data_IF_542177338386
#
_entry.id   IF_542177338386
#
_cell.length_a   1.000
_cell.length_b   1.000
_cell.length_c   1.000
_cell.angle_alpha   90.00
_cell.angle_beta   90.00
_cell.angle_gamma   90.00
#
_symmetry.space_group_name_H-M   'P 1'
#
loop_
_entity.id
_entity.type
_entity.pdbx_description
1 polymer ?
#
# COMPACT_ATOMS: atom_id res chain seq x y z
N UNK A 1 11.21 1.24 26.96
CA UNK A 1 12.57 2.67 26.74
C UNK A 1 12.06 2.84 25.69
N UNK A 2 11.74 4.28 25.30
CA UNK A 2 11.71 5.18 24.50
C UNK A 2 13.92 5.96 24.10
N UNK A 3 14.27 4.67 23.08
CA UNK A 3 15.30 5.26 22.69
C UNK A 3 14.93 6.25 20.97
N UNK A 4 14.94 7.17 21.57
CA UNK A 4 15.29 8.35 20.18
C UNK A 4 17.05 8.84 20.44
N UNK A 5 17.74 8.04 20.46
CA UNK A 5 19.08 8.55 20.50
C UNK A 5 19.85 8.92 19.58
N UNK A 6 20.92 10.04 20.36
CA UNK A 6 21.42 11.21 19.95
C UNK A 6 22.51 11.13 18.76
N UNK A 7 23.15 12.07 17.83
CA UNK A 7 23.81 13.30 17.55
C UNK A 7 23.53 13.73 16.32
N UNK A 8 23.99 15.04 17.01
CA UNK A 8 24.35 16.08 16.26
C UNK A 8 25.00 17.54 17.23
N UNK A 9 26.17 17.28 17.08
CA UNK A 9 27.25 18.19 17.79
C UNK A 9 27.33 19.92 16.96
N UNK A 10 26.03 19.93 15.90
CA UNK A 10 25.59 21.25 15.20
C UNK A 10 24.88 22.37 15.74
N UNK A 11 25.85 23.48 16.11
CA UNK A 11 24.58 24.84 15.90
C UNK A 11 23.99 25.07 15.41
N UNK A 12 22.46 24.50 15.48
CA UNK A 12 21.41 23.67 14.25
C UNK A 12 20.57 25.26 14.18
N UNK A 13 20.43 25.85 12.80
CA UNK A 13 19.65 26.70 12.48
C UNK A 13 19.27 26.13 11.40
N UNK A 14 18.11 26.55 10.91
CA UNK A 14 17.22 25.96 9.87
C UNK A 14 17.05 24.84 9.08
N UNK A 15 17.38 24.69 7.67
CA UNK A 15 16.89 23.39 6.95
C UNK A 15 17.92 22.16 7.35
N UNK A 16 18.85 23.06 7.60
CA UNK A 16 20.15 21.98 7.80
C UNK A 16 20.10 20.70 8.89
N UNK A 17 18.74 20.70 10.00
CA UNK A 17 18.91 20.01 11.02
C UNK A 17 17.84 18.51 10.81
N UNK A 18 17.15 18.92 9.11
CA UNK A 18 16.32 17.44 8.79
C UNK A 18 16.66 16.26 8.36
N UNK A 19 17.94 16.01 8.51
CA UNK A 19 18.83 14.88 7.89
C UNK A 19 19.37 14.18 9.39
N UNK A 20 18.80 13.63 9.97
CA UNK A 20 19.22 12.96 11.51
C UNK A 20 19.76 11.90 11.24
N UNK A 21 20.81 11.14 11.28
CA UNK A 21 21.50 9.85 11.57
C UNK A 21 20.72 9.45 12.99
N UNK A 22 20.25 8.52 12.72
CA UNK A 22 19.74 7.75 14.29
C UNK A 22 20.99 6.79 14.14
N UNK A 23 21.36 6.41 14.91
CA UNK A 23 22.41 4.91 15.29
C UNK A 23 21.51 4.54 16.84
N UNK A 24 21.59 3.21 16.40
CA UNK A 24 21.12 2.40 17.60
C UNK A 24 22.19 1.12 17.45
N UNK A 25 22.70 0.77 18.80
CA UNK A 25 23.70 -0.21 19.42
C UNK A 25 22.86 -1.18 19.60
N UNK A 26 22.86 -3.08 19.28
CA UNK A 26 22.37 -4.09 19.93
C UNK A 26 23.31 -4.97 19.89
N UNK A 27 23.34 -5.57 20.88
CA UNK A 27 24.23 -6.66 21.02
C UNK A 27 23.72 -8.13 20.77
N UNK A 28 23.82 -8.80 19.08
CA UNK A 28 23.40 -9.63 19.13
C UNK A 28 24.69 -10.80 18.15
N UNK A 29 24.17 -11.78 17.94
CA UNK A 29 25.09 -13.14 17.66
C UNK A 29 24.03 -14.10 17.09
N UNK A 30 24.68 -14.59 15.74
CA UNK A 30 24.35 -16.31 15.57
C UNK A 30 22.27 -16.31 15.90
N UNK A 31 21.58 -15.57 15.94
CA UNK A 31 20.18 -15.52 16.40
C UNK A 31 19.81 -14.63 15.43
N UNK A 32 18.29 -15.11 15.11
CA UNK A 32 16.90 -14.20 14.20
C UNK A 32 16.42 -13.11 15.24
N UNK A 33 16.38 -11.91 14.94
CA UNK A 33 16.08 -10.36 15.82
C UNK A 33 15.05 -9.83 15.13
N UNK A 34 13.67 -9.62 15.85
CA UNK A 34 12.30 -8.67 15.20
C UNK A 34 13.13 -7.40 15.64
N UNK A 35 13.03 -6.31 14.64
CA UNK A 35 13.31 -4.83 14.73
C UNK A 35 12.27 -4.15 14.51
N UNK A 36 11.36 -3.24 15.63
CA UNK A 36 10.36 -2.63 15.13
C UNK A 36 10.67 -1.14 15.32
N UNK A 37 10.22 -0.12 14.68
CA UNK A 37 10.10 1.40 14.71
C UNK A 37 9.24 1.98 15.73
N UNK A 38 9.35 2.65 16.61
CA UNK A 38 7.75 3.25 17.44
C UNK A 38 7.46 3.76 16.23
N UNK A 39 7.98 4.36 15.22
CA UNK A 39 6.94 5.31 13.99
C UNK A 39 7.01 4.51 13.10
N UNK A 40 7.01 5.07 11.81
CA UNK A 40 7.19 4.77 10.79
C UNK A 40 8.48 4.62 10.25
N UNK A 41 8.76 3.42 9.80
CA UNK A 41 10.66 2.58 9.70
C UNK A 41 11.07 3.88 8.98
N UNK A 42 12.36 4.08 8.68
CA UNK A 42 13.17 4.69 7.48
C UNK A 42 13.29 4.34 6.61
N UNK A 43 12.88 5.33 5.60
CA UNK A 43 13.00 4.96 3.88
C UNK A 43 14.73 4.56 3.73
N UNK A 44 15.51 5.03 4.09
CA UNK A 44 16.92 4.43 4.36
C UNK A 44 17.40 4.12 5.46
N UNK A 45 17.73 2.68 5.62
CA UNK A 45 17.99 2.25 7.02
C UNK A 45 19.42 1.10 6.66
N UNK A 46 20.40 1.48 7.33
CA UNK A 46 21.64 0.71 7.14
C UNK A 46 22.02 0.02 8.11
N UNK A 47 22.22 -0.84 8.16
CA UNK A 47 21.82 -2.41 9.53
C UNK A 47 23.67 -2.90 8.95
N UNK A 48 24.17 -2.55 10.29
CA UNK A 48 26.32 -3.11 10.08
C UNK A 48 26.12 -3.85 11.58
N UNK A 49 27.26 -5.38 11.27
CA UNK A 49 27.54 -5.49 12.72
C UNK A 49 28.86 -4.81 12.76
N UNK A 50 29.36 -4.21 14.01
CA UNK A 50 30.36 -3.58 14.85
C UNK A 50 31.29 -4.75 15.12
N UNK A 51 32.46 -4.55 14.47
CA UNK A 51 33.80 -5.36 15.10
C UNK A 51 33.37 -6.97 14.73
N UNK A 52 32.81 -7.77 14.63
CA UNK A 52 32.13 -9.24 14.02
C UNK A 52 32.84 -9.95 12.94
N UNK A 53 33.27 -11.06 13.06
CA UNK A 53 33.74 -11.65 11.86
C UNK A 53 33.32 -12.18 10.79
N UNK A 54 33.68 -12.23 9.17
CA UNK A 54 32.98 -12.26 8.30
C UNK A 54 32.24 -13.97 8.25
N UNK A 55 32.40 -14.84 9.47
CA UNK A 55 31.61 -16.01 9.49
C UNK A 55 30.28 -15.63 10.63
N UNK A 56 30.53 -14.49 11.70
CA UNK A 56 29.54 -14.23 12.39
C UNK A 56 28.11 -13.70 11.42
N UNK A 57 27.24 -14.39 11.59
CA UNK A 57 26.09 -14.06 10.74
C UNK A 57 24.75 -13.67 11.65
N UNK A 58 23.52 -12.52 11.70
CA UNK A 58 22.55 -12.41 12.22
C UNK A 58 21.12 -12.09 11.39
N UNK A 59 20.18 -13.29 11.37
CA UNK A 59 19.11 -12.38 10.29
C UNK A 59 18.60 -11.76 11.64
N UNK A 60 17.80 -10.04 10.36
CA UNK A 60 16.99 -9.66 11.46
C UNK A 60 15.53 -8.91 10.47
N UNK A 61 14.69 -9.66 10.75
CA UNK A 61 13.16 -9.18 10.78
C UNK A 61 12.77 -8.00 10.97
N UNK A 62 13.11 -6.85 9.93
CA UNK A 62 12.41 -5.49 10.05
C UNK A 62 10.92 -5.55 9.63
N UNK A 63 10.08 -4.85 10.75
CA UNK A 63 8.67 -4.26 10.34
C UNK A 63 8.73 -3.06 9.42
N UNK A 64 7.73 -3.14 8.27
CA UNK A 64 7.37 -2.19 7.55
C UNK A 64 5.91 -1.61 7.61
N UNK A 65 5.39 -0.92 7.74
CA UNK A 65 3.51 -0.23 7.93
C UNK A 65 3.43 -0.20 6.73
N UNK A 66 4.17 -0.04 5.76
CA UNK A 66 3.82 0.12 4.26
C UNK A 66 4.36 -0.99 3.53
N UNK A 67 3.78 -1.09 2.39
CA UNK A 67 4.13 -2.16 1.43
C UNK A 67 5.20 -2.06 0.40
N UNK A 68 5.97 -1.07 0.50
CA UNK A 68 6.41 0.14 -0.18
C UNK A 68 7.88 -1.24 -0.90
N UNK A 69 8.23 -0.88 -1.75
CA UNK A 69 8.94 -1.93 -2.04
C UNK A 69 10.38 -1.50 -1.58
N UNK A 70 11.16 -2.25 -1.15
CA UNK A 70 12.12 -2.64 -0.37
C UNK A 70 13.42 -3.55 -0.83
N UNK A 71 14.00 -2.55 -1.38
CA UNK A 71 15.73 -2.77 -2.16
C UNK A 71 16.71 -2.91 -1.09
N UNK A 72 17.14 -4.04 -1.46
CA UNK A 72 18.44 -4.57 -0.15
C UNK A 72 19.76 -4.62 -1.29
N UNK A 73 20.67 -3.83 -0.76
CA UNK A 73 22.42 -3.57 -1.03
C UNK A 73 23.24 -4.07 -0.47
N UNK A 74 24.55 -4.48 -0.72
CA UNK A 74 25.46 -4.90 -0.32
C UNK A 74 26.69 -4.09 -0.97
N UNK A 75 27.63 -3.48 -0.61
CA UNK A 75 27.96 -2.78 -0.76
C UNK A 75 28.01 -2.04 -2.45
N UNK A 76 26.75 -1.37 -2.46
CA UNK A 76 26.18 -0.67 -3.47
C UNK A 76 25.60 -1.81 -4.55
N UNK A 77 25.67 -2.95 -4.21
CA UNK A 77 25.48 -3.96 -5.01
C UNK A 77 23.79 -4.69 -4.60
N UNK A 78 22.86 -4.56 -5.95
CA UNK A 78 21.25 -5.16 -5.24
C UNK A 78 21.58 -6.45 -5.32
N UNK A 79 21.00 -6.71 -4.50
CA UNK A 79 20.49 -8.27 -3.90
C UNK A 79 19.39 -8.47 -3.50
N UNK A 80 19.40 -9.41 -4.43
CA UNK A 80 17.43 -9.63 -4.89
C UNK A 80 17.06 -10.64 -3.77
N UNK A 81 16.08 -10.45 -3.44
CA UNK A 81 14.82 -11.54 -2.49
C UNK A 81 15.41 -12.86 -3.41
N UNK A 82 15.14 -13.85 -2.24
CA UNK A 82 14.87 -15.20 -2.64
C UNK A 82 14.15 -15.83 -3.57
N UNK A 83 13.19 -15.24 -3.59
CA UNK A 83 11.91 -15.63 -4.66
C UNK A 83 12.06 -14.62 -5.78
N UNK A 84 13.25 -14.12 -6.12
CA UNK A 84 13.23 -13.56 -7.40
C UNK A 84 13.44 -14.35 -8.35
N UNK A 85 12.82 -14.11 -9.63
CA UNK A 85 13.04 -14.84 -10.82
C UNK A 85 13.28 -14.13 -11.84
N UNK A 86 14.65 -14.14 -12.58
CA UNK A 86 15.30 -13.04 -13.12
C UNK A 86 15.35 -12.89 -14.49
N UNK A 87 15.03 -12.47 -15.58
CA UNK A 87 14.61 -12.31 -17.16
C UNK A 87 16.26 -12.53 -17.32
N UNK A 88 16.51 -13.30 -18.79
CA UNK A 88 18.13 -13.47 -19.09
C UNK A 88 18.86 -12.68 -19.24
N UNK A 89 18.52 -11.36 -19.84
CA UNK A 89 19.82 -10.28 -19.01
C UNK A 89 20.12 -9.73 -17.85
N UNK A 90 19.38 -10.41 -16.80
CA UNK A 90 19.35 -10.27 -15.62
C UNK A 90 19.60 -9.01 -15.42
N UNK A 91 18.82 -7.69 -16.33
CA UNK A 91 18.45 -6.51 -16.01
C UNK A 91 16.90 -6.15 -14.94
N UNK A 92 16.27 -7.56 -14.85
CA UNK A 92 14.97 -7.56 -14.44
C UNK A 92 14.35 -9.05 -13.37
N UNK A 93 13.75 -8.89 -12.60
CA UNK A 93 13.14 -10.04 -12.19
C UNK A 93 12.08 -10.00 -11.75
N UNK A 94 10.87 -10.92 -12.15
CA UNK A 94 9.67 -11.03 -10.88
C UNK A 94 9.57 -11.79 -9.64
N UNK A 95 8.48 -11.54 -8.80
CA UNK A 95 8.48 -12.06 -7.78
C UNK A 95 7.58 -13.75 -7.57
N UNK A 96 8.10 -14.60 -7.28
CA UNK A 96 7.10 -15.90 -7.41
C UNK A 96 6.60 -16.16 -5.93
N UNK A 97 5.32 -16.12 -5.67
CA UNK A 97 4.44 -16.03 -4.42
C UNK A 97 4.88 -17.87 -3.83
N UNK A 98 5.07 -17.80 -2.96
CA UNK A 98 5.75 -19.22 -1.56
C UNK A 98 4.40 -20.05 -2.09
N UNK A 99 4.76 -21.41 -1.71
CA UNK A 99 4.21 -22.34 -1.58
C UNK A 99 3.73 -22.86 -0.45
N UNK A 100 4.88 -22.38 0.55
CA UNK A 100 4.29 -22.73 1.95
C UNK A 100 5.11 -21.47 2.94
N UNK A 101 4.19 -21.12 3.54
CA UNK A 101 4.72 -20.02 5.06
C UNK A 101 6.17 -20.29 5.44
N UNK A 102 7.14 -19.39 5.29
CA UNK A 102 8.79 -19.24 4.93
C UNK A 102 9.33 -19.95 3.78
N UNK A 103 9.01 -20.30 2.92
CA UNK A 103 9.67 -21.06 1.80
C UNK A 103 11.55 -19.99 1.47
N UNK A 104 11.11 -18.52 1.39
CA UNK A 104 12.05 -17.67 1.01
C UNK A 104 12.20 -17.24 2.58
N UNK A 105 12.29 -17.40 3.11
CA UNK A 105 12.93 -16.65 4.29
C UNK A 105 14.19 -17.17 4.51
N UNK A 106 15.42 -16.70 4.68
CA UNK A 106 16.58 -16.64 4.63
C UNK A 106 17.04 -17.49 5.81
N UNK A 107 17.93 -18.31 5.64
CA UNK A 107 18.49 -19.26 7.09
C UNK A 107 19.79 -18.02 8.04
N UNK A 108 19.77 -18.29 8.76
CA UNK A 108 20.59 -17.35 9.54
C UNK A 108 21.96 -17.68 9.08
N UNK A 109 22.41 -19.04 8.84
CA UNK A 109 23.39 -19.83 8.12
C UNK A 109 23.84 -19.17 6.57
N UNK A 110 22.97 -18.54 6.13
CA UNK A 110 23.19 -18.07 4.83
C UNK A 110 24.26 -17.64 4.60
N UNK A 111 25.06 -17.93 3.42
CA UNK A 111 26.53 -17.36 3.16
C UNK A 111 26.71 -16.23 2.77
N UNK A 112 25.51 -15.50 1.79
CA UNK A 112 25.48 -14.52 1.44
C UNK A 112 24.36 -13.38 2.18
N UNK A 113 25.55 -12.24 2.64
CA UNK A 113 25.25 -11.11 3.58
C UNK A 113 24.11 -10.50 2.32
N UNK A 114 22.87 -9.63 3.40
CA UNK A 114 22.52 -8.94 2.18
C UNK A 114 20.94 -10.15 1.96
N UNK A 115 20.97 -11.74 2.02
CA UNK A 115 19.95 -12.36 1.42
C UNK A 115 18.81 -12.26 2.00
N UNK A 116 17.79 -11.95 1.39
CA UNK A 116 16.25 -11.50 1.86
C UNK A 116 15.50 -11.71 1.32
N UNK A 117 14.16 -11.54 2.49
CA UNK A 117 12.94 -12.21 1.59
C UNK A 117 11.95 -10.57 2.43
N UNK A 118 11.00 -10.36 1.64
CA UNK A 118 9.79 -9.41 2.25
C UNK A 118 8.69 -10.24 2.64
N UNK A 119 8.68 -10.85 3.70
CA UNK A 119 7.27 -11.81 4.33
C UNK A 119 5.91 -10.76 4.45
N UNK A 120 5.14 -10.55 3.24
CA UNK A 120 4.26 -9.91 3.48
C UNK A 120 3.03 -10.09 4.14
N UNK A 121 2.90 -11.13 4.35
CA UNK A 121 1.36 -11.31 5.62
C UNK A 121 1.94 -10.82 6.99
N UNK A 122 3.09 -11.18 7.39
CA UNK A 122 4.19 -10.17 8.37
C UNK A 122 4.29 -9.30 8.72
N UNK A 123 4.43 -8.35 7.48
CA UNK A 123 4.76 -7.15 7.02
C UNK A 123 6.02 -6.83 7.00
N UNK A 124 7.37 -8.22 7.67
CA UNK A 124 8.26 -7.84 7.58
C UNK A 124 9.48 -8.67 6.76
N UNK A 125 10.41 -7.57 6.88
CA UNK A 125 11.87 -7.77 5.92
C UNK A 125 12.42 -8.76 6.34
N UNK A 126 12.60 -9.96 6.28
CA UNK A 126 13.97 -10.66 6.76
C UNK A 126 15.60 -10.61 5.85
N UNK A 127 16.46 -10.32 6.53
CA UNK A 127 17.45 -9.87 6.13
C UNK A 127 18.69 -10.34 6.66
N UNK A 128 19.43 -10.92 6.44
CA UNK A 128 20.74 -11.40 7.00
C UNK A 128 22.23 -10.68 6.95
N UNK A 129 22.50 -10.28 8.23
CA UNK A 129 23.98 -9.51 8.05
C UNK A 129 24.86 -10.31 8.61
N UNK A 130 26.27 -10.10 8.16
CA UNK A 130 27.37 -10.68 8.06
C UNK A 130 28.35 -9.49 8.48
N UNK A 131 29.34 -10.36 9.29
CA UNK A 131 30.33 -9.38 9.93
C UNK A 131 31.48 -8.83 8.57
N UNK A 132 31.98 -7.35 8.68
CA UNK A 132 32.58 -6.62 7.96
C UNK A 132 31.62 -5.60 6.64
N UNK A 133 30.08 -6.56 6.64
CA UNK A 133 29.94 -6.04 5.20
C UNK A 133 28.34 -5.54 5.64
N UNK A 134 27.97 -3.93 5.77
CA UNK A 134 26.81 -3.16 5.90
C UNK A 134 25.85 -3.36 4.81
N UNK A 135 24.61 -3.78 4.93
CA UNK A 135 23.42 -4.11 4.31
C UNK A 135 22.98 -2.40 4.30
N UNK A 136 22.15 -2.45 2.81
CA UNK A 136 21.69 -1.02 3.01
C UNK A 136 20.67 -1.54 1.92
N UNK A 137 19.17 -1.01 3.35
CA UNK A 137 17.47 -1.19 2.59
C UNK A 137 17.38 0.01 2.18
N UNK A 138 16.80 0.23 1.32
CA UNK A 138 16.06 1.45 0.52
C UNK A 138 14.65 1.08 -0.04
N UNK A 139 13.72 2.01 0.74
CA UNK A 139 12.23 2.23 0.49
C UNK A 139 12.05 2.70 -0.96
N UNK A 140 11.84 2.12 -2.09
CA UNK A 140 11.32 2.20 -3.20
C UNK A 140 10.00 2.87 -3.79
N UNK A 141 9.26 4.30 -3.66
CA UNK A 141 7.80 4.54 -3.92
C UNK A 141 7.25 3.61 -4.80
N UNK A 142 5.94 3.25 -4.49
CA UNK A 142 4.90 2.33 -5.48
C UNK A 142 3.70 2.79 -5.71
N UNK A 143 3.19 3.00 -6.69
CA UNK A 143 1.49 2.89 -6.49
C UNK A 143 0.62 1.81 -6.46
N UNK A 144 0.03 1.56 -5.52
CA UNK A 144 -0.40 0.01 -5.68
C UNK A 144 -1.77 0.22 -5.82
N UNK A 145 -2.73 -0.73 -6.84
CA UNK A 145 -4.19 -1.21 -7.64
C UNK A 145 -4.22 -2.46 -6.89
N UNK A 146 -5.09 -2.71 -6.50
CA UNK A 146 -5.48 -4.42 -6.29
C UNK A 146 -7.04 -4.11 -6.44
N UNK A 147 -7.38 -5.26 -6.74
CA UNK A 147 -8.44 -5.63 -7.66
C UNK A 147 -9.39 -7.06 -7.68
N UNK A 148 -10.08 -7.50 -7.68
CA UNK A 148 -10.32 -8.48 -7.59
C UNK A 148 -11.00 -9.33 -8.95
N UNK A 149 -10.30 -10.54 -9.23
CA UNK A 149 -11.19 -10.45 -10.70
C UNK A 149 -11.56 -12.18 -10.65
N UNK A 150 -12.14 -12.68 -11.68
CA UNK A 150 -12.79 -13.91 -11.93
C UNK A 150 -11.64 -15.11 -12.16
N UNK A 151 -11.64 -16.25 -11.43
CA UNK A 151 -10.65 -17.31 -11.54
C UNK A 151 -10.01 -17.22 -13.13
N UNK A 152 -9.36 -16.11 -13.50
CA UNK A 152 -7.96 -16.87 -14.70
C UNK A 152 -6.91 -17.56 -14.16
N UNK A 153 -5.70 -17.56 -15.20
CA UNK A 153 -4.65 -18.51 -14.83
C UNK A 153 -3.58 -17.18 -14.48
N UNK A 154 -2.36 -17.14 -14.09
CA UNK A 154 -1.17 -16.10 -14.00
C UNK A 154 -0.78 -16.14 -15.39
N UNK A 155 -0.60 -16.51 -15.90
CA UNK A 155 -0.33 -16.47 -17.71
C UNK A 155 -1.55 -15.58 -18.41
N UNK A 156 -2.86 -16.14 -18.56
CA UNK A 156 -3.78 -15.02 -18.69
C UNK A 156 -3.84 -13.83 -18.20
N UNK A 157 -3.18 -13.69 -16.99
CA UNK A 157 -3.12 -12.10 -16.18
C UNK A 157 -2.16 -11.96 -17.34
N UNK A 158 -1.08 -12.08 -17.18
CA UNK A 158 0.37 -11.92 -17.82
C UNK A 158 0.32 -11.56 -19.39
N UNK A 159 -1.45 -12.06 -19.98
CA UNK A 159 -1.04 -12.03 -21.42
C UNK A 159 -1.00 -10.70 -22.22
N UNK A 160 -0.90 -11.21 -23.67
CA UNK A 160 -0.74 -9.53 -24.49
C UNK A 160 -1.66 -8.79 -24.50
N UNK A 161 -2.59 -9.02 -23.82
CA UNK A 161 -4.30 -8.24 -23.79
C UNK A 161 -4.61 -7.63 -22.23
N UNK A 162 -4.25 -8.05 -20.94
CA UNK A 162 -4.37 -7.62 -20.17
C UNK A 162 -3.35 -6.28 -19.70
N UNK A 163 -2.17 -6.49 -19.24
CA UNK A 163 -1.13 -5.98 -18.69
C UNK A 163 -1.42 -4.61 -19.79
N UNK A 164 -1.36 -4.64 -21.12
CA UNK A 164 -1.14 -3.52 -22.03
C UNK A 164 -2.49 -2.34 -21.59
N UNK A 165 -3.38 -2.95 -21.68
CA UNK A 165 -4.85 -2.44 -21.44
C UNK A 165 -5.05 -2.30 -20.22
N UNK A 166 -4.26 -2.46 -19.18
CA UNK A 166 -4.36 -2.12 -17.87
C UNK A 166 -3.37 -0.78 -17.45
N UNK A 167 -2.13 -0.66 -18.55
CA UNK A 167 -1.42 0.08 -18.93
C UNK A 167 -1.90 1.54 -19.48
N UNK A 168 -2.62 1.29 -20.68
CA UNK A 168 -3.80 2.31 -21.45
C UNK A 168 -4.37 2.54 -20.29
N UNK A 169 -5.15 2.09 -19.66
CA UNK A 169 -6.27 2.76 -18.92
C UNK A 169 -5.76 3.44 -17.72
N UNK A 170 -4.61 2.98 -17.08
CA UNK A 170 -3.72 3.69 -16.32
C UNK A 170 -3.07 4.84 -16.08
N UNK A 171 -3.05 5.30 -17.65
CA UNK A 171 -2.06 5.82 -17.99
C UNK A 171 -0.12 5.82 -17.73
N UNK A 172 -0.15 4.38 -17.67
CA UNK A 172 1.48 4.36 -17.14
C UNK A 172 1.85 3.58 -18.25
N UNK A 173 2.87 3.49 -18.55
CA UNK A 173 3.56 2.80 -19.35
C UNK A 173 3.68 0.90 -18.85
N UNK A 174 3.31 0.51 -19.55
CA UNK A 174 3.31 -1.45 -19.96
C UNK A 174 4.84 -1.81 -18.49
N UNK A 175 5.82 -1.07 -18.78
CA UNK A 175 7.04 -1.54 -18.33
C UNK A 175 6.91 -1.02 -16.81
N UNK A 176 5.82 -0.22 -16.51
CA UNK A 176 6.30 0.25 -15.03
C UNK A 176 5.08 -0.65 -14.33
N UNK A 177 4.29 -1.33 -14.89
CA UNK A 177 2.77 -2.39 -14.48
C UNK A 177 4.26 -3.61 -13.74
N UNK A 178 3.80 -4.24 -12.37
CA UNK A 178 4.34 -5.82 -11.84
C UNK A 178 2.97 -6.35 -11.48
N UNK A 179 2.73 -7.12 -11.35
CA UNK A 179 2.00 -8.15 -10.78
C UNK A 179 2.78 -7.89 -9.37
N UNK A 180 1.92 -8.07 -7.87
CA UNK A 180 2.54 -8.36 -6.66
C UNK A 180 2.51 -9.49 -6.04
N UNK A 181 1.02 -9.84 -5.92
CA UNK A 181 0.51 -10.96 -5.83
C UNK A 181 -0.90 -11.37 -6.46
N UNK A 182 -0.87 -12.68 -6.61
CA UNK A 182 -2.02 -13.01 -7.21
C UNK A 182 -2.79 -14.42 -5.95
N UNK A 183 -3.46 -14.38 -5.33
CA UNK A 183 -3.90 -15.19 -4.65
C UNK A 183 -4.84 -15.44 -4.94
N UNK A 184 -5.20 -17.39 -5.52
CA UNK A 184 -6.64 -18.05 -5.47
C UNK A 184 -6.61 -18.36 -4.05
N UNK A 185 -8.06 -17.73 -3.62
CA UNK A 185 -8.96 -18.31 -2.63
C UNK A 185 -9.17 -20.01 -3.04
N UNK A 186 -8.27 -20.57 -2.69
CA UNK A 186 -8.19 -21.96 -2.34
C UNK A 186 -9.03 -22.40 -1.24
N UNK A 187 -10.79 -22.71 -1.29
CA UNK A 187 -11.22 -22.92 -0.12
C UNK A 187 -10.42 -23.51 1.05
N UNK A 188 -10.00 -23.06 2.36
CA UNK A 188 -9.24 -24.13 3.01
C UNK A 188 -9.50 -25.30 3.67
N UNK A 189 -9.55 -26.37 3.62
CA UNK A 189 -10.15 -27.85 3.80
C UNK A 189 -10.95 -27.62 5.46
N UNK A 190 -10.85 -26.73 6.01
CA UNK A 190 -11.84 -26.62 7.36
C UNK A 190 -13.32 -25.79 7.19
N UNK A 191 -13.63 -25.47 5.81
CA UNK A 191 -14.88 -24.47 5.71
C UNK A 191 -15.81 -25.74 4.44
N UNK A 192 -15.54 -26.80 5.04
CA UNK A 192 -16.89 -27.82 4.12
C UNK A 192 -17.79 -27.64 5.42
N UNK A 193 -19.04 -27.04 4.68
CA UNK A 193 -20.25 -26.67 4.63
C UNK A 193 -20.61 -25.18 4.61
N UNK A 194 -20.90 -24.10 3.51
CA UNK A 194 -21.91 -23.96 3.02
C UNK A 194 -21.56 -23.01 1.53
N UNK A 195 -21.98 -23.08 0.66
CA UNK A 195 -21.94 -22.18 -0.82
C UNK A 195 -20.60 -22.36 -1.22
N UNK A 196 -20.32 -23.10 -2.53
CA UNK A 196 -19.93 -22.98 -3.81
C UNK A 196 -19.44 -21.34 -4.17
N UNK A 197 -18.21 -20.63 -3.21
CA UNK A 197 -17.85 -19.53 -3.62
C UNK A 197 -16.94 -19.37 -4.98
N UNK A 198 -17.30 -19.23 -6.13
CA UNK A 198 -16.28 -19.01 -7.31
C UNK A 198 -14.98 -18.74 -6.51
N UNK A 199 -14.06 -19.11 -7.12
CA UNK A 199 -12.78 -19.24 -6.92
C UNK A 199 -12.46 -17.48 -7.31
N UNK A 200 -11.66 -16.68 -6.35
CA UNK A 200 -11.79 -15.05 -6.64
C UNK A 200 -9.95 -15.07 -6.90
N UNK A 201 -9.63 -14.53 -7.37
CA UNK A 201 -8.25 -14.03 -8.02
C UNK A 201 -8.35 -12.29 -7.32
N UNK A 202 -7.64 -12.73 -6.44
CA UNK A 202 -7.21 -11.34 -5.95
C UNK A 202 -5.62 -11.21 -6.78
N UNK A 203 -5.90 -9.71 -7.73
CA UNK A 203 -4.69 -9.10 -8.22
C UNK A 203 -4.19 -8.09 -7.48
N UNK A 204 -3.13 -8.00 -7.37
CA UNK A 204 -2.60 -6.66 -6.82
C UNK A 204 -1.73 -6.31 -7.82
N UNK A 205 -1.48 -5.14 -8.66
CA UNK A 205 -0.52 -4.66 -9.72
C UNK A 205 0.22 -3.23 -8.56
N UNK A 206 1.08 -3.19 -9.05
CA UNK A 206 2.11 -2.08 -8.70
C UNK A 206 2.59 -1.44 -9.90
N UNK A 207 2.62 -0.03 -9.84
CA UNK A 207 2.82 0.96 -10.22
C UNK A 207 4.26 1.45 -9.80
N UNK A 208 5.67 0.88 -10.60
CA UNK A 208 6.68 0.74 -10.09
C UNK A 208 8.13 1.21 -11.12
N UNK A 209 9.35 2.22 -10.73
CA UNK A 209 10.49 2.01 -11.80
C UNK A 209 11.10 0.50 -11.40
N UNK A 210 12.55 0.47 -12.05
CA UNK A 210 12.76 -1.02 -12.09
C UNK A 210 14.05 -0.67 -10.81
N UNK A 211 14.10 -1.62 -9.40
CA UNK A 211 15.17 -1.55 -8.87
C UNK A 211 16.54 -1.00 -9.36
N UNK A 212 17.21 -0.06 -9.19
CA UNK A 212 18.54 0.17 -9.80
C UNK A 212 19.74 -1.03 -9.01
N UNK A 213 20.45 -2.02 -10.48
CA UNK A 213 21.29 -2.79 -9.92
C UNK A 213 22.48 -2.80 -8.90
N UNK A 214 23.22 -0.91 -9.01
CA UNK A 214 24.00 -0.34 -8.25
C UNK A 214 23.31 0.99 -7.68
N UNK A 215 23.92 0.93 -6.54
CA UNK A 215 23.67 2.33 -5.84
C UNK A 215 25.08 3.35 -6.79
N UNK A 216 25.02 3.60 -7.73
CA UNK A 216 25.87 5.14 -7.84
C UNK A 216 26.56 5.65 -7.55
N UNK A 217 27.55 6.07 -7.19
CA UNK A 217 28.31 7.47 -7.01
C UNK A 217 28.54 8.25 -8.03
N UNK A 218 28.25 8.19 -9.01
CA UNK A 218 28.25 9.46 -10.40
C UNK A 218 26.79 9.00 -10.99
N UNK A 219 25.85 10.20 -11.59
CA UNK A 219 25.33 10.22 -12.71
C UNK A 219 24.99 9.44 -13.83
N UNK A 220 24.99 8.08 -13.30
CA UNK A 220 23.75 7.35 -14.08
C UNK A 220 22.06 7.74 -13.93
N UNK A 221 21.43 7.39 -14.68
CA UNK A 221 19.98 8.17 -14.85
C UNK A 221 19.45 6.99 -14.04
N UNK A 222 18.47 7.29 -12.67
CA UNK A 222 17.78 6.18 -11.92
C UNK A 222 16.74 5.92 -12.59
N UNK A 223 16.13 4.55 -13.03
CA UNK A 223 15.27 4.44 -13.82
C UNK A 223 13.79 3.82 -12.87
N UNK A 224 14.17 4.46 -11.24
CA UNK A 224 12.88 4.37 -10.58
C UNK A 224 11.97 5.57 -10.87
N UNK A 225 10.58 5.49 -10.59
CA UNK A 225 9.75 5.93 -11.05
C UNK A 225 9.60 6.95 -9.91
N UNK A 226 10.43 8.50 -10.07
CA UNK A 226 10.33 9.29 -8.63
C UNK A 226 8.57 9.43 -7.80
N UNK A 227 8.83 9.64 -6.80
CA UNK A 227 7.31 9.85 -6.38
C UNK A 227 6.46 11.38 -6.74
N UNK A 228 7.38 12.17 -7.36
CA UNK A 228 6.53 13.48 -8.03
C UNK A 228 6.20 12.65 -9.24
N UNK A 229 6.52 11.90 -9.78
CA UNK A 229 5.57 11.15 -10.75
C UNK A 229 4.71 10.49 -10.53
N UNK A 230 4.92 9.32 -9.65
CA UNK A 230 3.66 8.58 -9.35
C UNK A 230 2.65 9.11 -8.52
N UNK A 231 2.72 11.06 -7.94
CA UNK A 231 1.62 11.89 -7.11
C UNK A 231 1.12 12.09 -8.36
N UNK A 232 1.40 12.42 -9.99
CA UNK A 232 0.86 12.83 -10.69
C UNK A 232 -0.36 12.16 -11.69
N UNK A 233 0.42 10.95 -11.39
CA UNK A 233 -0.67 9.76 -11.70
C UNK A 233 -1.42 9.08 -11.21
N UNK A 234 -1.52 9.68 -9.91
CA UNK A 234 -2.26 8.97 -8.80
C UNK A 234 -3.79 9.22 -9.25
N UNK A 235 -4.24 10.30 -9.15
CA UNK A 235 -5.46 10.60 -9.08
C UNK A 235 -6.27 9.93 -10.29
N UNK A 236 -5.69 9.77 -11.57
CA UNK A 236 -5.69 9.26 -12.95
C UNK A 236 -6.05 7.70 -12.63
N UNK A 237 -4.91 6.79 -11.88
CA UNK A 237 -4.97 5.65 -11.39
C UNK A 237 -6.05 5.33 -10.33
N UNK A 238 -6.93 6.34 -9.87
CA UNK A 238 -7.73 6.25 -8.58
C UNK A 238 -9.31 6.23 -9.63
N UNK A 239 -9.21 7.04 -10.41
CA UNK A 239 -10.49 7.06 -10.99
C UNK A 239 -10.52 5.91 -12.05
N UNK A 240 -9.61 5.52 -13.10
CA UNK A 240 -9.48 4.04 -13.93
C UNK A 240 -9.56 2.58 -13.22
N UNK A 241 -9.21 2.58 -11.75
CA UNK A 241 -9.19 1.29 -11.61
C UNK A 241 -10.89 1.02 -11.00
N UNK A 242 -11.44 2.26 -10.45
CA UNK A 242 -13.30 2.15 -9.71
C UNK A 242 -13.99 2.59 -10.75
N UNK A 243 -13.96 3.48 -11.72
CA UNK A 243 -15.06 3.90 -12.90
C UNK A 243 -15.25 2.78 -14.12
N UNK A 244 -14.42 2.70 -14.88
CA UNK A 244 -14.66 1.81 -16.35
C UNK A 244 -13.41 1.06 -16.32
N UNK A 245 -12.82 0.48 -15.13
CA UNK A 245 -11.80 -0.88 -15.01
C UNK A 245 -12.63 -2.09 -15.46
N UNK A 246 -14.36 -2.34 -14.78
CA UNK A 246 -15.02 -3.26 -15.29
C UNK A 246 -15.23 -3.89 -16.13
N UNK A 247 -15.63 -2.05 -17.50
CA UNK A 247 -15.90 -2.43 -18.51
C UNK A 247 -14.94 -2.47 -19.32
N UNK A 248 -13.52 -1.70 -19.32
CA UNK A 248 -12.50 -1.84 -20.13
C UNK A 248 -11.65 -3.35 -20.19
N UNK A 249 -11.74 -3.44 -18.50
CA UNK A 249 -11.08 -5.25 -18.40
C UNK A 249 -12.49 -6.26 -19.04
N UNK A 250 -13.42 -5.33 -19.19
CA UNK A 250 -14.72 -6.82 -19.45
C UNK A 250 -14.53 -8.06 -17.99
N UNK A 251 -14.64 -6.99 -17.28
CA UNK A 251 -14.43 -8.67 -15.40
C UNK A 251 -14.97 -7.74 -14.73
N UNK A 252 -16.25 -8.56 -13.92
CA UNK A 252 -16.45 -7.77 -12.64
C UNK A 252 -15.40 -7.58 -11.61
N UNK A 253 -15.37 -6.37 -10.92
CA UNK A 253 -14.55 -5.67 -9.73
C UNK A 253 -15.38 -5.27 -8.82
N UNK A 254 -15.10 -6.72 -8.03
CA UNK A 254 -15.80 -6.05 -6.28
C UNK A 254 -15.32 -5.30 -5.15
N UNK A 255 -13.76 -4.75 -5.55
CA UNK A 255 -13.40 -3.70 -4.78
C UNK A 255 -12.24 -3.53 -5.58
N UNK A 256 -11.40 -2.25 -4.97
CA UNK A 256 -10.04 -2.05 -5.43
C UNK A 256 -9.32 -1.30 -4.11
N UNK A 257 -8.23 -1.58 -3.94
CA UNK A 257 -7.56 -0.62 -2.93
C UNK A 257 -6.41 -0.08 -3.38
N UNK A 258 -6.36 0.92 -3.02
CA UNK A 258 -5.15 2.10 -3.90
C UNK A 258 -3.82 2.40 -2.58
N UNK A 259 -3.18 2.02 -2.72
CA UNK A 259 -1.63 2.72 -1.70
C UNK A 259 -0.79 3.68 -2.38
N UNK A 260 -0.83 4.75 -1.56
CA UNK A 260 -0.30 5.81 -2.33
C UNK A 260 1.15 5.40 -1.84
N UNK A 261 2.19 5.84 -3.33
CA UNK A 261 3.32 6.24 -2.93
C UNK A 261 4.37 6.73 -1.55
N UNK A 262 5.45 6.39 -1.38
CA UNK A 262 6.13 7.12 0.08
C UNK A 262 6.42 7.99 -0.67
N UNK A 263 5.94 9.36 0.39
CA UNK A 263 6.56 10.42 0.01
C UNK A 263 7.74 10.62 0.31
N UNK A 264 8.80 11.58 0.02
CA UNK A 264 10.01 11.84 0.42
C UNK A 264 10.35 11.96 1.70
N UNK A 265 11.62 11.59 1.90
CA UNK A 265 11.79 11.40 3.78
C UNK A 265 12.24 13.43 3.84
N UNK A 266 11.66 14.10 4.73
CA UNK A 266 11.67 15.42 4.90
C UNK A 266 10.62 16.35 4.51
N UNK A 267 9.99 15.68 3.75
CA UNK A 267 8.56 16.96 3.06
C UNK A 267 7.24 17.08 3.62
N UNK A 268 6.93 17.68 3.28
CA UNK A 268 5.31 18.05 4.24
C UNK A 268 4.61 16.84 4.49
N UNK A 269 4.67 16.12 2.77
CA UNK A 269 3.78 14.97 2.57
C UNK A 269 4.51 14.04 3.97
N UNK A 270 5.37 13.74 3.71
CA UNK A 270 6.22 12.75 4.89
C UNK A 270 5.74 13.21 6.34
N UNK A 271 5.80 14.33 6.60
CA UNK A 271 5.58 14.95 7.72
C UNK A 271 4.15 14.78 8.25
N UNK A 272 2.74 14.50 7.39
CA UNK A 272 1.85 14.13 7.58
C UNK A 272 1.64 12.38 7.80
N UNK A 273 2.58 12.13 7.03
CA UNK A 273 2.03 10.50 6.91
C UNK A 273 2.63 9.87 8.47
N UNK A 274 3.74 10.17 8.68
CA UNK A 274 4.89 10.03 9.70
C UNK A 274 4.12 10.21 11.31
N UNK A 275 3.23 11.27 11.37
CA UNK A 275 2.32 12.04 12.33
C UNK A 275 1.36 10.88 12.79
N UNK A 276 0.93 10.15 12.13
CA UNK A 276 0.00 9.33 12.26
C UNK A 276 0.83 7.98 12.44
N UNK A 277 0.10 7.32 13.61
CA UNK A 277 0.43 6.49 14.71
C UNK A 277 0.30 4.82 13.78
N UNK A 278 1.71 4.01 13.57
CA UNK A 278 1.69 2.93 13.28
C UNK A 278 0.61 1.93 13.84
N UNK A 279 0.02 0.98 13.72
CA UNK A 279 -0.71 0.14 13.63
C UNK A 279 0.43 -1.08 13.54
N UNK A 280 0.52 -2.03 14.30
CA UNK A 280 1.39 -3.23 14.06
C UNK A 280 0.65 -4.35 13.63
N UNK A 281 -0.73 -4.44 14.00
CA UNK A 281 -1.41 -5.38 13.98
C UNK A 281 -2.66 -5.45 13.02
N UNK A 282 -2.08 -4.15 11.90
CA UNK A 282 -3.39 -4.41 10.64
C UNK A 282 -2.43 -4.50 9.32
N UNK A 283 -3.03 -6.06 9.07
CA UNK A 283 -2.45 -7.35 8.13
C UNK A 283 -2.50 -5.84 6.80
N UNK A 284 -1.26 -6.15 5.86
CA UNK A 284 -1.35 -5.73 4.42
C UNK A 284 -2.23 -6.22 3.76
N UNK A 285 -2.82 -6.80 4.02
CA UNK A 285 -3.76 -7.97 3.04
C UNK A 285 -5.62 -8.36 4.06
N UNK A 286 -6.34 -9.52 3.05
CA UNK A 286 -7.08 -8.70 1.53
C UNK A 286 -7.97 -6.87 1.44
N UNK A 287 -8.02 -7.06 0.41
CA UNK A 287 -8.86 -5.87 0.05
C UNK A 287 -10.90 -5.55 0.92
N UNK A 288 -10.62 -5.00 1.72
CA UNK A 288 -11.92 -4.84 2.50
C UNK A 288 -13.01 -4.45 1.12
N UNK A 289 -13.73 -5.57 0.57
CA UNK A 289 -14.79 -5.04 -0.43
C UNK A 289 -16.18 -4.42 0.33
N UNK A 290 -16.41 -3.50 -0.28
CA UNK A 290 -17.30 -2.72 0.28
C UNK A 290 -18.49 -3.67 0.43
N UNK A 291 -18.76 -3.50 1.71
CA UNK A 291 -19.84 -4.74 2.04
C UNK A 291 -21.56 -3.94 2.57
N UNK A 292 -21.37 -2.53 2.47
CA UNK A 292 -22.43 -1.91 2.70
C UNK A 292 -21.99 -0.34 2.96
N UNK A 293 -23.00 0.43 2.72
CA UNK A 293 -23.60 2.12 3.41
C UNK A 293 -24.30 1.88 4.08
N UNK A 294 -23.77 2.67 5.24
CA UNK A 294 -24.84 2.71 6.65
C UNK A 294 -24.93 3.77 6.42
N UNK A 295 -26.41 4.48 6.61
CA UNK A 295 -26.33 5.95 7.15
C UNK A 295 -26.68 5.90 8.73
N UNK A 296 -25.60 6.20 9.13
CA UNK A 296 -24.76 6.45 10.33
C UNK A 296 -25.75 7.60 11.57
N UNK A 297 -25.71 8.48 10.62
CA UNK A 297 -27.30 9.45 11.03
C UNK A 297 -27.99 9.98 10.18
N UNK A 298 -29.42 9.81 10.88
CA UNK A 298 -30.48 9.98 9.77
C UNK A 298 -30.71 11.65 9.80
N UNK A 299 -31.02 12.25 9.18
CA UNK A 299 -31.87 13.28 8.73
C UNK A 299 -32.63 13.92 9.37
N UNK A 300 -32.51 15.11 10.18
CA UNK A 300 -33.77 15.90 11.06
C UNK A 300 -33.72 17.34 9.83
N UNK A 301 -35.44 17.06 9.65
CA UNK A 301 -36.14 18.11 8.62
C UNK A 301 -35.69 19.56 9.84
N UNK A 302 -35.35 20.36 9.20
CA UNK A 302 -35.28 22.16 9.63
C UNK A 302 -36.89 22.81 9.20
N UNK A 303 -36.80 24.23 9.35
CA UNK A 303 -37.81 24.73 8.69
C UNK A 303 -37.40 25.12 7.57
N UNK A 304 -38.67 26.00 6.56
CA UNK A 304 -39.05 25.75 5.26
C UNK A 304 -37.28 26.68 4.67
N UNK A 305 -36.65 26.45 3.72
CA UNK A 305 -35.68 26.55 3.23
C UNK A 305 -34.28 26.83 3.89
N UNK A 306 -34.47 26.52 5.35
CA UNK A 306 -33.45 26.46 5.91
C UNK A 306 -32.72 24.86 6.11
N UNK A 307 -31.29 24.88 6.49
CA UNK A 307 -30.61 23.39 6.67
C UNK A 307 -31.66 22.42 7.44
N UNK A 308 -30.99 21.32 7.31
CA UNK A 308 -31.44 20.34 8.56
C UNK A 308 -31.13 20.48 9.80
N UNK A 309 -31.72 20.62 10.79
CA UNK A 309 -31.22 20.10 12.11
C UNK A 309 -30.25 19.56 12.55
N UNK A 310 -30.57 17.95 11.97
CA UNK A 310 -29.47 17.23 11.67
C UNK A 310 -29.31 16.91 10.44
N UNK A 311 -27.73 16.89 9.62
CA UNK A 311 -27.46 16.39 8.33
C UNK A 311 -26.94 14.99 8.32
N UNK A 312 -27.13 14.43 7.09
CA UNK A 312 -27.22 13.23 7.01
C UNK A 312 -25.94 12.85 6.92
N UNK A 313 -25.07 11.35 7.29
CA UNK A 313 -23.68 10.94 7.49
C UNK A 313 -23.90 9.74 7.45
N UNK A 314 -22.93 9.48 6.44
CA UNK A 314 -23.08 8.22 5.73
C UNK A 314 -21.39 6.93 5.70
N UNK A 315 -21.24 6.26 6.62
CA UNK A 315 -20.38 5.50 6.85
C UNK A 315 -20.15 4.23 5.76
N UNK A 316 -19.25 3.58 5.37
CA UNK A 316 -18.85 2.83 4.18
C UNK A 316 -17.82 1.92 5.23
N UNK A 317 -18.85 0.57 5.11
CA UNK A 317 -18.66 -0.12 6.23
C UNK A 317 -17.53 -1.43 4.85
N UNK A 318 -17.06 -2.58 5.39
CA UNK A 318 -16.79 -3.82 4.67
C UNK A 318 -17.59 -4.95 4.55
N UNK A 319 -17.44 -6.00 4.28
CA UNK A 319 -18.08 -7.47 4.42
C UNK A 319 -18.39 -7.75 5.98
N UNK A 320 -17.05 -7.44 6.87
CA UNK A 320 -17.23 -7.81 7.84
C UNK A 320 -17.44 -6.97 8.67
N UNK A 321 -17.91 -5.82 9.00
CA UNK A 321 -18.86 -4.39 9.07
C UNK A 321 -17.91 -3.37 9.50
N UNK A 322 -16.59 -3.62 9.57
CA UNK A 322 -15.33 -2.29 9.79
C UNK A 322 -15.23 -1.46 8.71
N UNK A 323 -15.12 -0.18 9.82
CA UNK A 323 -15.15 1.18 8.32
C UNK A 323 -13.90 1.38 7.62
N UNK A 324 -14.41 1.04 6.22
CA UNK A 324 -13.39 0.96 5.13
C UNK A 324 -13.13 2.25 4.64
N UNK A 325 -12.14 2.72 4.64
CA UNK A 325 -11.42 4.06 4.20
C UNK A 325 -11.31 3.50 2.46
N UNK A 326 -11.63 4.77 1.83
CA UNK A 326 -11.70 4.87 0.39
C UNK A 326 -10.29 5.87 0.43
N UNK A 327 -8.89 5.43 0.31
CA UNK A 327 -7.38 6.29 0.49
C UNK A 327 -7.50 7.44 -0.66
N UNK A 328 -8.50 7.20 -1.60
CA UNK A 328 -8.07 8.30 -3.09
C UNK A 328 -9.24 8.13 -3.57
N UNK A 329 -10.45 7.54 -3.40
CA UNK A 329 -11.84 7.46 -4.40
C UNK A 329 -12.54 9.12 -4.09
N UNK A 330 -12.93 9.30 -5.59
CA UNK A 330 -13.60 10.52 -5.89
C UNK A 330 -15.35 9.37 -5.70
N UNK A 331 -15.47 8.10 -4.29
CA UNK A 331 -17.06 7.90 -4.42
C UNK A 331 -17.49 9.21 -4.03
N UNK A 332 -18.19 10.03 -4.34
CA UNK A 332 -19.28 10.61 -3.78
C UNK A 332 -20.69 10.03 -3.81
N UNK A 333 -21.53 10.45 -2.48
CA UNK A 333 -22.49 10.05 -2.44
C UNK A 333 -23.47 11.25 -2.98
N UNK A 334 -24.37 11.12 -3.72
CA UNK A 334 -25.52 12.16 -4.40
C UNK A 334 -26.97 11.68 -3.77
N UNK A 335 -27.58 13.02 -2.35
CA UNK A 335 -28.40 12.62 -2.00
C UNK A 335 -29.04 13.12 -3.00
N UNK A 336 -30.84 12.59 -3.01
CA UNK A 336 -31.36 12.61 -3.70
C UNK A 336 -33.13 12.81 -2.71
N UNK A 337 -34.03 13.71 -2.97
CA UNK A 337 -35.10 13.66 -2.39
C UNK A 337 -36.68 12.88 -3.31
N UNK A 338 -36.98 12.04 -2.30
CA UNK A 338 -38.14 11.02 -3.26
C UNK A 338 -39.64 11.48 -2.73
N UNK A 339 -40.78 11.87 -2.84
CA UNK A 339 -42.21 11.71 -2.79
C UNK A 339 -42.08 10.38 -2.02
N UNK A 340 -43.53 10.44 -1.74
CA UNK A 340 -44.29 9.37 -0.94
C UNK A 340 -44.77 8.08 -1.92
N UNK A 341 -44.98 8.69 -3.32
CA UNK A 341 -44.65 7.59 -4.32
C UNK A 341 -43.53 6.77 -5.33
N UNK A 342 -42.84 7.52 -4.68
CA UNK A 342 -41.16 6.71 -5.11
C UNK A 342 -40.41 7.64 -6.14
N UNK A 343 -41.17 9.41 -6.75
CA UNK A 343 -40.37 9.90 -7.71
C UNK A 343 -39.44 10.62 -7.33
N UNK A 344 -38.94 10.86 -7.98
CA UNK A 344 -37.39 12.33 -7.88
C UNK A 344 -38.11 13.31 -7.89
N UNK A 345 -37.86 14.30 -6.71
CA UNK A 345 -38.48 15.43 -7.04
C UNK A 345 -37.31 16.55 -6.50
N UNK A 346 -37.09 18.06 -6.97
CA UNK A 346 -35.88 18.85 -6.99
C UNK A 346 -36.41 20.08 -5.61
N UNK A 347 -36.69 19.67 -4.76
CA UNK A 347 -37.01 20.27 -3.69
C UNK A 347 -36.09 20.17 -2.42
N UNK A 348 -34.99 19.33 -3.29
CA UNK A 348 -33.93 19.35 -2.25
C UNK A 348 -32.73 20.32 -2.60
N UNK A 349 -32.50 21.47 -1.46
CA UNK A 349 -31.52 22.35 -1.88
C UNK A 349 -30.01 22.10 -0.81
N UNK A 350 -29.06 22.77 -1.57
CA UNK A 350 -27.82 22.75 -0.96
C UNK A 350 -26.46 21.89 -2.13
N UNK A 351 -25.66 21.46 -0.99
CA UNK A 351 -24.76 20.46 -1.94
C UNK A 351 -24.98 18.98 -1.37
N UNK A 352 -25.97 18.39 -2.63
CA UNK A 352 -26.23 17.12 -2.93
C UNK A 352 -24.98 16.50 -3.37
N UNK A 353 -23.48 16.23 -3.69
CA UNK A 353 -22.96 15.37 -3.92
C UNK A 353 -21.96 15.92 -2.93
N UNK A 354 -21.22 14.78 -2.07
CA UNK A 354 -20.01 15.05 -1.05
C UNK A 354 -19.21 13.81 -1.51
N UNK A 355 -17.60 13.83 -1.47
CA UNK A 355 -16.87 12.71 -1.35
C UNK A 355 -16.92 12.16 0.01
N UNK A 356 -16.40 11.19 -0.02
CA UNK A 356 -16.30 10.34 1.21
C UNK A 356 -14.42 10.77 1.37
N UNK A 357 -14.68 11.00 3.00
CA UNK A 357 -13.24 11.52 3.50
C UNK A 357 -12.77 10.34 4.60
N UNK A 358 -11.95 9.58 4.66
CA UNK A 358 -12.04 8.26 5.10
C UNK A 358 -12.61 7.47 4.56
N UNK A 359 -14.13 6.79 6.06
CA UNK A 359 -14.98 5.88 5.04
C UNK A 359 -16.29 6.74 5.95
N UNK A 360 -16.56 8.31 6.16
CA UNK A 360 -17.65 9.16 5.85
C UNK A 360 -17.76 10.13 5.14
N UNK A 361 -19.16 10.10 4.86
CA UNK A 361 -19.88 10.99 3.76
C UNK A 361 -20.77 12.03 4.54
N UNK A 362 -20.34 12.98 5.36
CA UNK A 362 -21.21 14.15 5.89
C UNK A 362 -21.31 15.20 5.50
N UNK A 363 -22.78 15.47 4.99
CA UNK A 363 -23.60 16.33 4.14
C UNK A 363 -23.52 17.62 5.59
N UNK A 364 -23.35 18.93 4.61
CA UNK A 364 -23.42 20.06 6.25
C UNK A 364 -24.98 20.68 5.61
N UNK A 365 -25.23 20.82 4.52
CA UNK A 365 -25.89 22.01 4.53
C UNK A 365 -27.55 22.13 3.15
N UNK A 366 -27.69 20.20 3.27
CA UNK A 366 -29.00 19.97 2.88
C UNK A 366 -30.27 20.66 3.50
N UNK A 367 -31.68 21.09 2.68
CA UNK A 367 -31.98 21.95 2.76
C UNK A 367 -33.46 21.35 1.98
N UNK A 368 -34.62 21.86 2.57
CA UNK A 368 -36.19 21.36 1.56
C UNK A 368 -36.56 22.61 1.25
N UNK A 369 -36.91 23.16 0.37
CA UNK A 369 -37.74 24.02 0.05
C UNK A 369 -39.37 24.14 -0.21
N UNK A 370 -40.08 23.08 -0.02
CA UNK A 370 -41.44 22.60 -0.19
C UNK A 370 -41.60 21.94 0.62
N UNK A 371 -43.04 22.10 1.19
CA UNK A 371 -43.59 21.32 2.69
C UNK A 371 -43.91 19.96 1.65
N UNK A 372 -44.36 18.84 2.08
CA UNK A 372 -44.54 17.25 1.89
C UNK A 372 -44.32 16.40 2.69
N UNK A 373 -44.97 15.30 3.01
CA UNK A 373 -44.58 13.79 3.14
C UNK A 373 -43.13 13.11 2.07
#
# INVERSE_FOLDING_TARGET
>A
TRYSGPQDHGWCTGYTCQRRISLFHGVAANMSYSLHFTSTSPQHLRLMMLNAEPETAVRVGVFYSTPQRLDVYVDGALVAPGNAQWNAERTEYTLVAPSYEGEFVPAVSSSVAGANYFERGEQTLHVVLRGGAPVEVRVSPMLFVSFDVPAMTLEAFYSSELVPKLALLLGVPADKLRATRVVREDGGARRRRRRRSATVLHVEIAVSGRPPLRLDVTNVTPSPLPFGLLSLIWPDVGRAALGNLSTALGVNITGAKIIKPMPPAGSVAWDKMASVPVNWSDPWLPVPELGSLVLAVEPMAGPLGQPFLVQPALRADDRDGNCMEFGVTSWSVLALLKNTSGEMVPYLNGTKTIAFSGCWANFSDLSITQTGK
#
